data_IF_495769017391
#
_entry.id   IF_495769017391
#
_cell.length_a   1.000
_cell.length_b   1.000
_cell.length_c   1.000
_cell.angle_alpha   90.00
_cell.angle_beta   90.00
_cell.angle_gamma   90.00
#
_symmetry.space_group_name_H-M   'P 1'
#
loop_
_entity.id
_entity.type
_entity.pdbx_description
1 polymer ?
#
# COMPACT_ATOMS: atom_id res chain seq x y z
N UNK A 1 7.50 22.69 -15.02
CA UNK A 1 7.52 23.54 -13.84
C UNK A 1 6.62 23.25 -13.08
N UNK A 2 6.68 22.00 -12.60
CA UNK A 2 5.83 21.62 -11.34
C UNK A 2 6.29 21.60 -10.06
N UNK A 3 6.65 21.88 -9.44
CA UNK A 3 7.29 22.06 -8.15
C UNK A 3 6.01 22.69 -6.93
N UNK A 4 4.98 21.61 -6.60
CA UNK A 4 4.41 22.37 -4.98
C UNK A 4 3.83 20.90 -4.23
N UNK A 5 4.87 19.67 -4.37
CA UNK A 5 3.73 18.65 -4.00
C UNK A 5 3.84 18.19 -2.46
N UNK A 6 5.11 18.81 -1.61
CA UNK A 6 5.19 18.74 -0.58
C UNK A 6 5.90 19.72 0.66
N UNK A 7 4.52 21.37 0.32
CA UNK A 7 4.67 22.15 0.87
C UNK A 7 4.24 21.58 2.49
N UNK A 8 5.12 21.79 3.27
CA UNK A 8 4.89 21.69 5.07
C UNK A 8 4.79 20.16 5.47
N UNK A 9 5.55 19.21 4.44
CA UNK A 9 5.68 17.96 5.02
C UNK A 9 7.80 17.84 5.19
N UNK A 10 8.21 17.09 6.33
CA UNK A 10 9.44 17.06 6.77
C UNK A 10 10.30 16.91 5.55
N UNK A 11 11.69 17.12 5.29
CA UNK A 11 12.17 16.54 4.04
C UNK A 11 12.69 15.64 3.82
N UNK A 12 13.01 14.84 4.91
CA UNK A 12 13.26 13.84 5.35
C UNK A 12 11.83 12.63 4.54
N UNK A 13 10.92 12.66 4.13
CA UNK A 13 9.70 11.86 3.77
C UNK A 13 10.09 11.56 1.81
N UNK A 14 10.68 12.54 1.28
CA UNK A 14 11.30 12.56 -0.12
C UNK A 14 12.53 11.35 -0.28
N UNK A 15 13.04 11.15 0.96
CA UNK A 15 13.78 9.86 1.09
C UNK A 15 13.49 8.56 0.62
N UNK A 16 12.07 8.26 1.50
CA UNK A 16 11.40 6.87 1.09
C UNK A 16 11.54 6.65 -0.59
N UNK A 17 11.66 5.60 -1.23
CA UNK A 17 11.41 4.98 -2.13
C UNK A 17 9.75 6.02 -2.55
N UNK A 18 10.35 5.67 -4.12
CA UNK A 18 8.77 5.63 -5.03
C UNK A 18 8.01 4.20 -5.34
N UNK A 19 7.09 4.18 -4.99
CA UNK A 19 6.08 2.74 -5.74
C UNK A 19 5.33 3.11 -7.12
N UNK A 20 6.42 2.59 -8.03
CA UNK A 20 5.65 3.13 -9.39
C UNK A 20 4.74 2.03 -10.08
N UNK A 21 3.29 2.02 -10.53
CA UNK A 21 2.92 1.07 -11.13
C UNK A 21 1.81 1.36 -12.24
N UNK A 22 1.70 0.33 -12.70
CA UNK A 22 0.55 0.88 -14.69
C UNK A 22 -0.49 0.72 -14.10
N UNK A 23 -1.38 1.53 -14.05
CA UNK A 23 -3.04 0.91 -13.94
C UNK A 23 -3.89 1.24 -15.16
N UNK A 24 -4.31 0.20 -15.67
CA UNK A 24 -4.97 0.38 -17.18
C UNK A 24 -5.93 1.06 -16.99
N UNK A 25 -6.96 1.03 -15.96
CA UNK A 25 -8.02 1.98 -15.70
C UNK A 25 -7.49 3.26 -15.73
N UNK A 26 -6.76 3.87 -15.22
CA UNK A 26 -6.39 5.58 -15.31
C UNK A 26 -5.79 5.63 -16.61
N UNK A 27 -5.69 4.69 -17.18
CA UNK A 27 -4.88 4.29 -18.69
C UNK A 27 -6.17 5.01 -19.51
N UNK A 28 -7.41 3.93 -19.62
CA UNK A 28 -8.08 4.13 -20.78
C UNK A 28 -8.97 4.87 -20.10
N UNK A 29 -9.48 6.12 -18.79
CA UNK A 29 -9.77 6.94 -18.82
C UNK A 29 -9.50 8.17 -18.83
N UNK A 30 -7.92 8.38 -19.36
CA UNK A 30 -7.15 9.69 -19.57
C UNK A 30 -6.62 10.12 -18.58
N UNK A 31 -6.83 9.30 -17.22
CA UNK A 31 -6.43 10.13 -15.95
C UNK A 31 -4.95 10.07 -15.48
N UNK A 32 -4.42 8.86 -16.38
CA UNK A 32 -2.63 9.13 -16.09
C UNK A 32 -2.16 8.68 -17.72
N UNK A 33 -1.27 9.73 -17.63
CA UNK A 33 -0.34 9.53 -19.15
C UNK A 33 0.35 8.05 -18.55
N UNK A 34 0.02 7.57 -20.18
CA UNK A 34 0.76 5.92 -20.07
C UNK A 34 0.72 4.83 -19.09
N UNK A 35 -0.68 5.36 -18.70
CA UNK A 35 -1.45 4.75 -17.10
C UNK A 35 -0.20 4.55 -16.59
N UNK A 36 1.08 5.65 -15.79
CA UNK A 36 1.61 5.31 -15.03
C UNK A 36 1.71 6.04 -13.53
N UNK A 37 1.64 5.55 -12.79
CA UNK A 37 1.48 6.20 -11.55
C UNK A 37 2.48 5.96 -10.58
N UNK A 38 3.10 7.11 -9.62
CA UNK A 38 3.89 7.10 -8.78
C UNK A 38 3.28 7.67 -7.61
N UNK A 39 3.37 6.52 -6.25
CA UNK A 39 2.58 6.36 -5.12
C UNK A 39 4.16 7.22 -4.12
N UNK A 40 4.32 8.73 -3.44
CA UNK A 40 5.60 8.48 -2.45
C UNK A 40 4.98 8.62 -1.30
N UNK A 41 5.97 8.30 -0.50
CA UNK A 41 5.55 8.50 1.13
C UNK A 41 4.78 9.10 1.76
N UNK A 42 4.70 10.59 0.95
CA UNK A 42 3.69 11.58 0.92
C UNK A 42 2.32 11.43 0.79
N UNK A 43 2.12 10.59 -0.44
CA UNK A 43 0.73 10.32 -0.30
C UNK A 43 0.35 9.27 0.60
N UNK A 44 1.21 8.30 0.83
CA UNK A 44 0.73 7.62 2.33
C UNK A 44 0.20 8.21 3.30
N UNK A 45 1.11 9.56 3.60
CA UNK A 45 1.10 10.29 4.82
C UNK A 45 -0.58 11.42 4.45
N UNK A 46 -0.97 11.38 3.33
CA UNK A 46 -1.72 12.62 3.26
C UNK A 46 -3.26 11.56 3.09
N UNK A 47 -2.74 10.13 3.06
CA UNK A 47 -4.00 9.05 2.89
C UNK A 47 -4.29 8.82 4.65
N UNK A 48 -3.14 8.40 5.66
CA UNK A 48 -3.27 8.42 7.11
C UNK A 48 -3.30 9.70 7.85
N UNK A 49 -3.39 10.94 6.99
CA UNK A 49 -3.15 12.29 7.80
C UNK A 49 -2.12 12.50 8.65
N UNK A 50 -1.54 11.49 8.76
CA UNK A 50 0.06 11.33 9.85
C UNK A 50 1.17 10.08 8.73
N UNK A 51 2.22 10.52 10.19
CA UNK A 51 3.36 9.35 9.85
C UNK A 51 3.40 8.74 10.97
N UNK A 52 3.50 7.31 10.81
CA UNK A 52 3.37 6.79 12.43
C UNK A 52 4.58 5.51 11.85
N UNK A 53 5.00 4.42 12.75
CA UNK A 53 5.79 3.44 12.30
C UNK A 53 4.86 2.31 11.43
N UNK A 54 3.70 2.26 12.26
CA UNK A 54 2.48 1.55 11.37
C UNK A 54 2.56 1.57 10.00
N UNK A 55 2.07 2.79 9.57
CA UNK A 55 2.15 3.72 8.56
C UNK A 55 3.20 3.60 7.65
N UNK A 56 4.51 3.65 8.09
CA UNK A 56 5.81 3.46 6.95
C UNK A 56 5.79 2.38 7.08
N UNK A 57 5.46 1.64 8.12
CA UNK A 57 5.57 -0.56 7.56
C UNK A 57 4.97 -0.80 6.57
N UNK A 58 3.50 -0.24 6.64
CA UNK A 58 2.59 -0.84 5.48
C UNK A 58 3.04 -0.38 4.37
N UNK A 59 3.95 0.89 3.99
CA UNK A 59 4.07 1.29 2.83
C UNK A 59 5.01 0.82 2.36
N UNK A 60 6.17 -0.07 2.89
CA UNK A 60 7.81 -0.56 3.06
C UNK A 60 7.01 -2.41 2.92
N UNK A 61 5.89 -2.81 3.42
CA UNK A 61 5.09 -4.25 2.79
C UNK A 61 4.79 -4.21 1.71
N UNK A 62 4.01 -3.22 1.26
CA UNK A 62 3.53 -2.70 0.13
C UNK A 62 4.93 -3.13 -1.53
N UNK A 63 5.56 -1.82 -0.94
CA UNK A 63 7.06 -2.11 -1.72
C UNK A 63 7.41 -3.18 -2.08
N UNK A 64 8.28 -3.91 -0.86
CA UNK A 64 8.53 -5.17 -1.07
C UNK A 64 7.88 -6.38 -1.95
N UNK A 65 6.52 -6.61 -1.20
CA UNK A 65 5.84 -7.37 -1.25
C UNK A 65 5.68 -7.46 -3.16
N UNK A 66 5.70 -6.13 -3.70
CA UNK A 66 5.30 -5.91 -5.26
C UNK A 66 6.52 -6.37 -5.94
N UNK A 67 8.01 -5.83 -5.19
CA UNK A 67 9.06 -6.58 -6.20
C UNK A 67 9.54 -7.75 -6.04
N UNK A 68 8.88 -8.32 -4.41
CA UNK A 68 8.83 -9.91 -4.65
C UNK A 68 8.13 -10.50 -5.47
N UNK A 69 6.91 -10.36 -6.14
CA UNK A 69 6.14 -10.55 -7.21
C UNK A 69 6.14 -10.13 -8.40
N UNK A 70 7.11 -9.20 -8.61
CA UNK A 70 7.08 -8.78 -10.45
C UNK A 70 8.52 -8.66 -10.80
N UNK A 71 9.22 -8.87 -9.87
CA UNK A 71 10.67 -8.70 -10.47
C UNK A 71 10.92 -7.53 -10.67
N UNK A 72 11.47 -7.31 -12.00
CA UNK A 72 12.12 -5.76 -12.72
C UNK A 72 11.13 -5.97 -13.42
N UNK A 73 9.56 -6.59 -13.42
CA UNK A 73 8.64 -5.76 -13.83
C UNK A 73 7.79 -4.65 -13.63
N UNK A 74 7.05 -3.91 -14.05
CA UNK A 74 6.07 -3.15 -13.66
C UNK A 74 5.14 -3.63 -12.71
N UNK A 75 4.14 -3.37 -11.58
CA UNK A 75 3.56 -4.04 -10.73
C UNK A 75 2.37 -2.87 -11.75
N UNK A 76 1.27 -3.98 -11.50
CA UNK A 76 -0.38 -3.82 -12.14
C UNK A 76 -1.27 -3.96 -11.62
N UNK A 77 -1.86 -1.90 -11.21
CA UNK A 77 -2.59 -1.76 -10.21
C UNK A 77 -4.20 -3.05 -10.50
N UNK A 78 -4.66 -3.23 -9.71
CA UNK A 78 -5.62 -4.16 -9.23
C UNK A 78 -5.39 -5.62 -10.06
N UNK A 79 -4.25 -5.94 -10.69
CA UNK A 79 -4.27 -7.55 -10.56
C UNK A 79 -3.14 -7.97 -9.90
N UNK A 80 -3.28 -7.68 -8.30
CA UNK A 80 -2.79 -7.79 -7.07
C UNK A 80 -4.30 -8.73 -6.52
N UNK A 81 -4.10 -9.23 -5.52
CA UNK A 81 -5.00 -9.85 -4.38
C UNK A 81 -4.51 -10.14 -2.94
N UNK A 82 -4.89 -9.30 -1.85
CA UNK A 82 -4.28 -8.93 -0.71
C UNK A 82 -5.20 -10.03 0.17
N UNK A 83 -3.94 -10.49 1.00
CA UNK A 83 -4.59 -11.12 2.39
C UNK A 83 -4.50 -10.91 3.45
N UNK A 84 -5.11 -10.00 4.36
CA UNK A 84 -4.96 -9.19 5.59
C UNK A 84 -4.95 -10.81 6.54
N UNK A 85 -4.01 -11.34 7.54
CA UNK A 85 -4.28 -11.85 8.67
C UNK A 85 -5.41 -11.19 9.89
N UNK A 86 -5.49 -10.18 9.88
CA UNK A 86 -6.02 -9.45 11.00
C UNK A 86 -7.65 -9.31 10.49
N UNK A 87 -8.43 -9.00 11.35
CA UNK A 87 -9.60 -8.86 10.91
C UNK A 87 -9.55 -6.75 10.43
N UNK A 88 -10.96 -6.64 10.19
CA UNK A 88 -10.71 -5.03 9.61
C UNK A 88 -10.47 -4.03 10.70
N UNK A 89 -11.18 -4.13 11.66
CA UNK A 89 -11.01 -3.93 13.08
C UNK A 89 -10.43 -3.79 14.11
N UNK A 90 -9.51 -5.30 13.50
CA UNK A 90 -8.54 -5.55 14.65
C UNK A 90 -7.25 -4.82 15.21
N UNK A 91 -6.92 -4.40 15.85
CA UNK A 91 -5.57 -3.32 16.17
C UNK A 91 -5.46 -2.51 14.80
N UNK A 92 -4.04 -2.59 14.32
CA UNK A 92 -3.82 -1.59 13.09
C UNK A 92 -4.17 -2.41 11.94
N UNK A 93 -5.27 -3.24 11.64
CA UNK A 93 -5.27 -3.80 10.14
C UNK A 93 -5.85 -2.68 9.42
N UNK A 94 -6.62 -2.33 9.68
CA UNK A 94 -7.50 -0.95 8.64
C UNK A 94 -6.64 -0.29 8.52
N UNK A 95 -5.63 0.03 8.83
CA UNK A 95 -4.78 1.04 8.69
C UNK A 95 -3.46 0.53 7.37
N UNK A 96 -2.95 -0.60 7.96
CA UNK A 96 -2.38 -1.15 7.10
C UNK A 96 -3.02 -1.65 6.07
N UNK A 97 -4.00 -2.17 5.40
CA UNK A 97 -4.93 -2.40 4.81
C UNK A 97 -5.25 -1.28 3.59
N UNK A 98 -5.13 -0.01 3.99
CA UNK A 98 -6.02 1.62 3.40
C UNK A 98 -4.38 1.51 2.44
N UNK A 99 -3.23 1.43 3.40
CA UNK A 99 -1.77 1.76 2.46
C UNK A 99 -1.49 0.69 1.44
N UNK A 100 -1.86 -0.51 1.61
CA UNK A 100 -1.97 -1.11 0.49
C UNK A 100 -2.87 -1.00 -0.28
N UNK A 101 -3.86 -1.07 -0.16
CA UNK A 101 -5.16 -0.55 -1.36
C UNK A 101 -4.68 0.57 -2.03
N UNK A 102 -4.45 1.89 -1.80
CA UNK A 102 -3.91 2.47 -2.42
C UNK A 102 -3.02 2.46 -3.20
N UNK A 103 -2.19 1.88 -3.38
CA UNK A 103 -0.67 1.06 -4.13
C UNK A 103 -1.45 0.04 -5.42
N UNK A 104 -2.03 -0.81 -4.45
CA UNK A 104 -2.26 -1.97 -5.50
C UNK A 104 -3.89 -1.83 -6.17
N UNK A 105 -4.63 -1.04 -5.59
CA UNK A 105 -5.81 -0.74 -6.34
C UNK A 105 -6.97 -2.19 -5.28
N UNK A 106 -6.18 -3.04 -4.40
CA UNK A 106 -6.81 -4.32 -4.00
C UNK A 106 -7.65 -3.47 -2.92
N UNK A 107 -9.00 -3.41 -3.56
CA UNK A 107 -10.00 -3.29 -2.51
C UNK A 107 -10.81 -4.03 -2.32
N UNK A 108 -11.73 -3.90 -1.04
CA UNK A 108 -13.11 -4.64 -0.30
C UNK A 108 -14.37 -4.83 -0.95
N UNK A 109 -15.31 -4.79 -0.49
CA UNK A 109 -16.45 -4.81 -1.34
C UNK A 109 -16.85 -3.80 -1.49
N UNK A 110 -16.50 -2.27 -1.33
CA UNK A 110 -16.72 -1.11 -1.56
C UNK A 110 -15.40 -0.98 -2.82
N UNK A 111 -15.16 -1.45 -3.57
CA UNK A 111 -13.84 -1.73 -4.60
C UNK A 111 -15.08 -1.64 -5.55
N UNK A 112 -14.24 -0.74 -6.73
CA UNK A 112 -15.06 -0.64 -8.08
C UNK A 112 -15.30 -2.09 -8.71
N UNK A 113 -16.83 -2.00 -8.90
CA UNK A 113 -17.18 -3.54 -9.52
C UNK A 113 -16.39 -3.58 -10.80
N UNK A 114 -16.12 -2.66 -11.78
CA UNK A 114 -15.10 -3.06 -12.83
C UNK A 114 -16.59 -2.66 -13.98
N UNK A 115 -15.62 -2.27 -15.27
CA UNK A 115 -16.52 -1.80 -15.81
C UNK A 115 -17.19 -2.45 -17.28
N UNK A 116 -18.41 -2.35 -17.65
CA UNK A 116 -18.76 -3.25 -18.61
C UNK A 116 -19.75 -4.26 -18.26
N UNK A 117 -20.08 -5.58 -19.02
CA UNK A 117 -20.29 -6.85 -18.53
C UNK A 117 -19.40 -7.51 -18.50
N UNK A 118 -18.29 -7.67 -19.03
CA UNK A 118 -17.00 -8.58 -18.34
C UNK A 118 -16.09 -7.67 -17.32
N UNK A 119 -16.76 -7.17 -16.40
CA UNK A 119 -16.13 -6.46 -15.19
C UNK A 119 -14.67 -5.52 -15.42
N UNK A 120 -14.06 -4.91 -16.36
CA UNK A 120 -12.94 -4.55 -16.90
C UNK A 120 -12.34 -3.91 -16.05
N UNK A 121 -10.92 -3.70 -15.49
CA UNK A 121 -10.69 -3.20 -13.98
C UNK A 121 -10.94 -3.22 -12.65
N UNK A 122 -11.97 -4.35 -12.50
CA UNK A 122 -12.36 -4.69 -11.25
C UNK A 122 -11.44 -4.56 -10.30
N UNK A 123 -11.42 -4.06 -9.30
CA UNK A 123 -10.75 -3.46 -7.97
C UNK A 123 -11.62 -4.52 -6.60
N UNK A 124 -12.98 -4.48 -6.26
CA UNK A 124 -13.72 -4.88 -5.10
C UNK A 124 -13.62 -6.72 -5.54
N UNK A 125 -13.71 -6.74 -4.37
CA UNK A 125 -13.12 -8.39 -3.63
C UNK A 125 -11.84 -8.47 -3.73
N UNK A 126 -11.11 -8.05 -3.94
CA UNK A 126 -9.21 -8.23 -4.06
C UNK A 126 -8.55 -7.81 -2.55
N UNK A 127 -9.34 -7.67 -1.59
CA UNK A 127 -8.66 -7.46 -0.42
C UNK A 127 -9.69 -8.50 0.32
N UNK A 128 -9.13 -9.44 1.16
CA UNK A 128 -9.36 -10.26 2.28
C UNK A 128 -9.46 -10.02 3.29
N UNK A 129 -10.00 -10.16 4.58
CA UNK A 129 -9.42 -9.82 6.24
C UNK A 129 -9.79 -11.38 6.67
N UNK A 130 -8.95 -11.65 7.78
CA UNK A 130 -9.10 -12.48 8.35
C UNK A 130 -8.64 -14.02 7.49
N UNK A 131 -7.29 -13.85 6.68
CA UNK A 131 -6.57 -14.80 5.96
C UNK A 131 -5.89 -15.91 6.65
N UNK A 132 -5.79 -17.01 6.48
CA UNK A 132 -4.70 -17.91 7.10
C UNK A 132 -3.40 -17.37 6.37
N UNK A 133 -2.64 -16.75 6.42
CA UNK A 133 -1.39 -16.14 6.46
C UNK A 133 -0.33 -16.14 7.32
N UNK A 134 0.76 -16.65 7.26
CA UNK A 134 1.99 -16.68 7.93
C UNK A 134 2.57 -15.21 7.93
N UNK A 135 2.19 -14.28 8.28
CA UNK A 135 2.69 -13.08 7.95
C UNK A 135 1.53 -12.04 8.65
N UNK A 136 2.06 -10.70 7.81
CA UNK A 136 0.84 -9.59 8.50
C UNK A 136 -0.19 -9.56 7.34
N UNK A 137 0.56 -9.76 6.29
CA UNK A 137 -0.21 -9.66 4.88
C UNK A 137 0.20 -10.72 4.14
N UNK A 138 -0.20 -11.03 3.29
CA UNK A 138 -0.29 -12.54 1.53
C UNK A 138 -0.27 -11.39 0.67
N UNK A 139 0.08 -11.49 -0.65
CA UNK A 139 -0.17 -11.00 -1.45
C UNK A 139 -0.28 -11.81 -3.04
N UNK A 140 -0.99 -12.13 -4.05
CA UNK A 140 -1.29 -13.28 -5.34
C UNK A 140 -1.55 -12.10 -6.14
N UNK A 141 -0.59 -11.79 -7.36
CA UNK A 141 -0.38 -11.89 -8.57
C UNK A 141 -1.93 -13.01 -9.41
N UNK A 142 -2.48 -11.90 -10.09
CA UNK A 142 -3.75 -13.28 -10.42
C UNK A 142 -3.43 -13.56 -11.52
N UNK A 143 -2.53 -13.13 -12.46
CA UNK A 143 -2.27 -13.74 -14.03
C UNK A 143 -1.29 -14.74 -13.87
N UNK A 144 -0.60 -14.94 -13.14
CA UNK A 144 0.59 -15.72 -12.79
C UNK A 144 0.57 -16.79 -11.64
N UNK A 145 -0.61 -16.23 -10.64
CA UNK A 145 -0.72 -17.35 -9.21
C UNK A 145 0.20 -17.01 -8.46
N UNK A 146 1.56 -16.39 -9.10
CA UNK A 146 2.90 -15.93 -7.64
C UNK A 146 2.28 -15.51 -6.73
N UNK A 147 2.76 -15.66 -5.66
CA UNK A 147 2.25 -15.24 -4.07
C UNK A 147 3.55 -15.12 -3.53
N UNK A 148 3.22 -13.92 -2.29
CA UNK A 148 4.29 -13.95 -1.25
C UNK A 148 3.69 -13.62 -0.34
N UNK A 149 4.15 -13.98 1.18
CA UNK A 149 3.66 -13.10 2.98
C UNK A 149 4.71 -12.54 2.66
N UNK A 150 4.69 -11.45 3.33
CA UNK A 150 4.85 -10.17 4.14
C UNK A 150 4.90 -10.06 5.56
N UNK A 151 5.94 -9.94 5.99
CA UNK A 151 6.36 -9.52 7.70
C UNK A 151 6.93 -8.24 8.05
N UNK A 152 6.64 -7.71 8.85
CA UNK A 152 7.74 -6.49 9.56
C UNK A 152 7.79 -6.38 10.02
N UNK A 153 8.97 -6.90 10.71
CA UNK A 153 9.66 -6.67 12.16
C UNK A 153 9.95 -5.00 12.07
N UNK A 154 9.04 -4.11 13.67
CA UNK A 154 10.13 -2.84 13.38
C UNK A 154 10.67 -2.54 14.72
N UNK A 155 10.87 -3.71 15.62
CA UNK A 155 12.04 -4.23 16.84
C UNK A 155 13.12 -3.80 16.33
N UNK A 156 14.06 -4.31 15.33
CA UNK A 156 14.89 -4.41 14.42
C UNK A 156 15.37 -2.71 14.34
N UNK A 157 14.71 -1.78 14.56
CA UNK A 157 14.82 -0.09 14.73
C UNK A 157 14.87 0.19 15.96
N UNK A 158 15.97 0.41 16.74
CA UNK A 158 15.60 0.91 18.50
C UNK A 158 14.95 2.80 17.95
N UNK A 159 13.85 2.28 18.70
CA UNK A 159 13.57 3.84 19.44
C UNK A 159 14.38 4.50 19.94
N UNK A 160 14.74 6.32 19.39
CA UNK A 160 15.53 6.91 19.52
C UNK A 160 15.53 7.28 21.15
N UNK A 161 16.23 7.14 21.86
CA UNK A 161 16.22 7.60 23.45
C UNK A 161 15.04 9.00 23.87
N UNK A 162 15.48 9.68 22.96
CA UNK A 162 14.72 11.03 23.11
C UNK A 162 13.26 11.21 22.67
N UNK A 163 12.61 10.18 22.10
CA UNK A 163 11.48 9.40 21.78
C UNK A 163 10.98 8.99 23.43
N UNK A 164 11.32 7.82 24.47
CA UNK A 164 10.91 7.42 25.61
C UNK A 164 10.53 8.68 26.59
N UNK A 165 10.65 9.82 26.80
CA UNK A 165 10.29 10.72 27.98
C UNK A 165 9.07 11.45 27.04
N UNK A 166 9.12 11.59 25.46
CA UNK A 166 8.15 12.11 24.59
C UNK A 166 6.40 11.21 25.35
N UNK A 167 7.32 9.58 24.58
CA UNK A 167 5.96 8.86 24.70
C UNK A 167 5.21 8.65 26.13
N UNK A 168 6.04 8.79 27.43
CA UNK A 168 5.52 8.97 28.63
C UNK A 168 4.74 10.24 28.75
N UNK A 169 4.54 10.93 28.09
CA UNK A 169 3.76 11.95 28.10
C UNK A 169 2.18 12.34 26.99
N UNK A 170 2.82 11.53 26.38
CA UNK A 170 1.39 11.28 25.56
C UNK A 170 0.13 10.34 25.70
N UNK A 171 0.50 9.51 27.07
CA UNK A 171 -0.15 8.69 28.17
C UNK A 171 -0.34 9.13 29.02
#
# INVERSE_FOLDING_TARGET
MTEARDQGFPAFYAQAPIIAVRDPLAQFLGAAKDGLIQYSYTDVVRLSGHSCPTVAGAYLMALHGLRALYGDETPVRGDVEVFMHGAPGSGVTGVISSVVQLVTGAAGETGFPGAGSLGLFARKNLLAFGADVDGVLGMRRRDTGKAVTVHHDSAIVPWPEEMRPLVAKAF
#
